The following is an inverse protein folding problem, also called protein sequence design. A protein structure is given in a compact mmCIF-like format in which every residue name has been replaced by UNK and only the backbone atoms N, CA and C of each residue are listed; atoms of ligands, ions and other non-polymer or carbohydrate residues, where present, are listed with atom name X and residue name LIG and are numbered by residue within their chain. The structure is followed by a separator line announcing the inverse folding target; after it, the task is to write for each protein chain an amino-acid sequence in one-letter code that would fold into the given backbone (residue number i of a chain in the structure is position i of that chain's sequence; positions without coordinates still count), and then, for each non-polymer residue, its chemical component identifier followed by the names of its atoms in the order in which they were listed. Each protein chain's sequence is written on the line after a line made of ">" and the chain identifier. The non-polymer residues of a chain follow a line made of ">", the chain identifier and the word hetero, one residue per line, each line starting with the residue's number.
data_IF_765505257610
#
_entry.id   IF_765505257610
#
_cell.length_a   1.000
_cell.length_b   1.000
_cell.length_c   1.000
_cell.angle_alpha   90.00
_cell.angle_beta   90.00
_cell.angle_gamma   90.00
#
_symmetry.space_group_name_H-M   'P 1'
#
loop_
_entity.id
_entity.type
_entity.pdbx_description
1 polymer ?
#
# COMPACT_ATOMS: atom_id res chain seq x y z
N UNK A 1 4.37 -3.71 -14.59
CA UNK A 1 3.12 -2.82 -13.95
C UNK A 1 2.19 -4.30 -13.81
N UNK A 2 1.62 -4.11 -12.55
CA UNK A 2 0.62 -4.67 -12.29
C UNK A 2 -0.98 -4.53 -12.50
N UNK A 3 -1.67 -5.34 -13.60
CA UNK A 3 -3.00 -4.88 -14.39
C UNK A 3 -4.10 -5.38 -13.29
N UNK A 4 -5.04 -4.93 -13.89
CA UNK A 4 -6.59 -5.14 -13.41
C UNK A 4 -6.76 -6.42 -13.60
N UNK A 5 -7.54 -7.49 -12.53
CA UNK A 5 -7.37 -8.99 -12.98
C UNK A 5 -5.72 -10.00 -12.07
N UNK A 6 -5.04 -9.11 -12.44
CA UNK A 6 -3.43 -9.94 -12.02
C UNK A 6 -3.74 -10.16 -10.39
N UNK A 7 -3.55 -11.86 -10.31
CA UNK A 7 -3.16 -12.04 -9.01
C UNK A 7 -1.43 -12.34 -8.90
N UNK A 8 -1.12 -11.77 -7.88
CA UNK A 8 0.19 -11.06 -7.98
C UNK A 8 0.85 -11.94 -6.24
N UNK A 9 1.59 -12.32 -6.37
CA UNK A 9 2.14 -13.07 -5.37
C UNK A 9 3.40 -12.43 -4.73
N UNK A 10 3.68 -12.05 -3.67
CA UNK A 10 4.97 -11.72 -2.83
C UNK A 10 5.58 -12.65 -2.20
N UNK A 11 6.89 -13.11 -2.51
CA UNK A 11 7.36 -14.52 -1.96
C UNK A 11 8.71 -14.30 -1.14
N UNK A 12 9.09 -14.99 -0.59
CA UNK A 12 10.80 -14.53 0.33
C UNK A 12 10.67 -14.89 1.65
N UNK A 13 11.69 -15.19 2.41
CA UNK A 13 12.30 -15.52 3.44
C UNK A 13 11.24 -14.80 4.60
N UNK A 14 10.96 -15.05 6.06
CA UNK A 14 10.62 -14.25 6.75
C UNK A 14 11.83 -13.29 7.40
N UNK A 15 11.27 -12.18 7.83
CA UNK A 15 12.56 -10.45 7.44
C UNK A 15 12.67 -10.04 6.23
N UNK A 16 12.23 -10.84 5.27
CA UNK A 16 12.26 -10.05 3.92
C UNK A 16 11.80 -8.61 3.58
N UNK A 17 11.55 -8.14 4.63
CA UNK A 17 10.36 -6.45 4.25
C UNK A 17 9.75 -7.10 3.90
N UNK A 18 8.47 -7.95 3.48
CA UNK A 18 7.58 -8.03 2.86
C UNK A 18 6.27 -7.27 3.61
N UNK A 19 6.47 -7.46 4.75
CA UNK A 19 5.23 -6.59 5.24
C UNK A 19 5.57 -5.34 5.85
N UNK A 20 6.67 -4.86 5.18
CA UNK A 20 7.07 -3.69 5.13
C UNK A 20 7.02 -2.78 4.02
N UNK A 21 6.89 -3.37 3.08
CA UNK A 21 7.01 -3.07 1.22
C UNK A 21 5.20 -2.94 1.31
N UNK A 22 4.44 -3.96 1.82
CA UNK A 22 2.55 -3.94 1.75
C UNK A 22 2.66 -2.61 2.79
N UNK A 23 3.13 -2.19 4.22
CA UNK A 23 2.66 -0.99 4.80
C UNK A 23 3.18 -0.01 4.17
N UNK A 24 4.15 0.17 3.21
CA UNK A 24 4.69 1.46 2.52
C UNK A 24 3.88 1.61 1.33
N UNK A 25 3.70 0.61 0.67
CA UNK A 25 2.04 0.93 -0.46
C UNK A 25 1.06 1.36 -0.24
N UNK A 26 0.63 1.18 1.38
CA UNK A 26 -0.58 1.38 1.82
C UNK A 26 -0.58 2.74 2.36
N UNK A 27 0.93 3.59 2.52
CA UNK A 27 1.47 4.51 3.41
C UNK A 27 1.02 4.57 4.62
N UNK A 28 1.51 3.35 5.31
CA UNK A 28 1.51 3.58 7.01
C UNK A 28 2.69 2.90 7.44
N UNK A 29 3.84 2.87 6.73
CA UNK A 29 5.16 2.91 6.30
C UNK A 29 5.98 4.20 5.78
N UNK A 30 7.36 4.64 6.35
CA UNK A 30 7.89 5.82 5.14
C UNK A 30 8.75 4.89 4.49
N UNK A 31 9.17 5.28 3.35
CA UNK A 31 9.61 4.81 1.80
C UNK A 31 10.65 5.86 1.44
N UNK A 32 11.66 5.36 0.33
CA UNK A 32 12.56 6.53 -0.43
C UNK A 32 11.51 6.16 -1.90
N UNK A 33 11.30 6.47 -2.83
CA UNK A 33 11.31 6.65 -4.16
C UNK A 33 9.77 7.04 -4.50
N UNK A 34 9.40 6.05 -5.54
CA UNK A 34 7.78 6.17 -5.62
C UNK A 34 7.42 5.11 -6.07
N UNK A 35 5.70 5.63 -5.52
CA UNK A 35 4.85 4.73 -5.55
C UNK A 35 3.90 4.99 -6.71
N UNK A 36 3.05 4.45 -7.62
CA UNK A 36 2.11 4.66 -7.98
C UNK A 36 0.97 3.62 -7.85
N UNK A 37 -0.18 4.24 -7.28
CA UNK A 37 -1.36 3.36 -7.24
C UNK A 37 -2.72 3.31 -8.54
N UNK A 38 -2.80 2.96 -9.00
CA UNK A 38 -4.03 3.15 -9.96
C UNK A 38 -3.38 3.81 -10.97
N UNK A 39 -2.31 4.24 -11.51
CA UNK A 39 -1.60 5.41 -12.68
C UNK A 39 -1.84 6.48 -12.10
N UNK A 40 -1.78 7.04 -10.61
CA UNK A 40 -1.90 8.37 -9.74
C UNK A 40 -0.30 7.84 -9.18
N UNK A 41 0.05 8.84 -8.91
CA UNK A 41 1.46 9.06 -8.13
C UNK A 41 0.94 9.08 -6.40
N UNK A 42 1.29 7.97 -5.70
CA UNK A 42 0.51 8.32 -4.17
C UNK A 42 1.49 8.61 -2.99
N UNK A 43 0.57 10.28 -3.08
CA UNK A 43 1.82 10.70 -2.07
C UNK A 43 0.83 10.57 -0.83
N UNK A 44 2.09 10.15 0.13
CA UNK A 44 1.19 10.28 1.72
C UNK A 44 0.73 11.55 2.04
N UNK A 45 -0.41 12.00 2.22
CA UNK A 45 -1.38 12.83 2.95
C UNK A 45 -1.46 12.17 4.60
N UNK A 46 -0.07 12.93 5.64
CA UNK A 46 -1.10 12.28 6.50
C UNK A 46 -2.52 12.58 6.96
N UNK A 47 -3.16 13.91 6.63
CA UNK A 47 -4.61 14.26 6.84
C UNK A 47 -5.41 12.89 6.41
N UNK A 48 -5.43 12.56 5.18
CA UNK A 48 -6.17 11.46 4.03
C UNK A 48 -6.38 10.16 4.54
N UNK A 49 -5.09 9.16 5.05
CA UNK A 49 -5.43 7.96 5.70
C UNK A 49 -6.03 7.31 6.75
N UNK A 50 -6.24 8.40 7.92
CA UNK A 50 -7.21 8.65 8.85
C UNK A 50 -8.71 8.34 8.42
N UNK A 51 -8.64 9.07 7.38
CA UNK A 51 -10.33 8.97 6.58
C UNK A 51 -10.89 7.57 5.93
N UNK A 52 -9.26 7.13 5.06
CA UNK A 52 -9.40 6.04 4.58
C UNK A 52 -9.60 4.62 5.37
N UNK A 53 -9.07 4.48 6.17
CA UNK A 53 -9.21 3.39 7.22
C UNK A 53 -10.64 3.33 7.87
N UNK A 54 -10.93 4.40 8.41
CA UNK A 54 -12.28 4.03 9.36
C UNK A 54 -13.20 3.86 8.03
N UNK A 55 -13.21 4.11 6.78
CA UNK A 55 -14.61 3.76 6.15
C UNK A 55 -14.82 2.48 5.89
N UNK A 56 -13.19 1.27 5.58
CA UNK A 56 -13.77 0.25 5.79
C UNK A 56 -14.02 -0.37 6.94
N UNK A 57 -13.60 0.26 7.89
CA UNK A 57 -14.64 -0.58 9.29
C UNK A 57 -15.89 -0.36 9.46
N UNK A 58 -16.31 0.66 8.15
CA UNK A 58 -17.94 0.88 8.44
C UNK A 58 -18.68 -0.24 7.39
N UNK A 59 -17.89 -1.32 6.69
CA UNK A 59 -18.36 -2.05 6.04
C UNK A 59 -17.97 -3.29 6.19
N UNK A 60 -17.82 -3.53 7.31
CA UNK A 60 -17.90 -5.30 8.45
C UNK A 60 -19.15 -4.91 9.05
#
# INVERSE_FOLDING_TARGET
>A
MVQKGDLVGVVGPNGAGKNSMFKAILGLLSYRGTVKLFGHKFQRSYKKIHKHVFSIHKFL
#
